data_IF_797823948693
#
_entry.id   IF_797823948693
#
_cell.length_a   1.000
_cell.length_b   1.000
_cell.length_c   1.000
_cell.angle_alpha   90.00
_cell.angle_beta   90.00
_cell.angle_gamma   90.00
#
_symmetry.space_group_name_H-M   'P 1'
#
loop_
_entity.id
_entity.type
_entity.pdbx_description
1 polymer ?
#
# COMPACT_ATOMS: atom_id res chain seq x y z
N UNK A 1 -2.28 0.52 -39.38
CA UNK A 1 -1.44 -0.47 -38.31
C UNK A 1 -1.54 0.24 -36.58
N UNK A 2 -2.30 -0.48 -35.76
CA UNK A 2 -2.18 0.57 -34.66
C UNK A 2 -0.30 0.69 -33.99
N UNK A 3 0.21 1.85 -34.18
CA UNK A 3 1.28 2.23 -33.18
C UNK A 3 1.64 0.84 -32.17
N UNK A 4 2.54 0.39 -32.25
CA UNK A 4 2.62 -0.58 -30.62
C UNK A 4 3.85 0.57 -29.95
N UNK A 5 3.28 1.54 -29.22
CA UNK A 5 4.34 2.14 -28.46
C UNK A 5 5.48 1.12 -27.95
N UNK A 6 6.25 1.81 -27.35
CA UNK A 6 7.23 1.49 -26.87
C UNK A 6 6.90 0.73 -25.41
N UNK A 7 7.45 -0.16 -25.19
CA UNK A 7 7.27 -0.82 -23.81
C UNK A 7 7.16 -0.23 -22.71
N UNK A 8 6.48 0.58 -21.88
CA UNK A 8 6.70 1.08 -20.82
C UNK A 8 7.54 0.83 -19.81
N UNK A 9 8.09 1.45 -19.19
CA UNK A 9 9.29 0.33 -17.79
C UNK A 9 8.09 0.30 -17.18
N UNK A 10 7.80 -0.83 -16.15
CA UNK A 10 6.90 -1.02 -14.88
C UNK A 10 7.48 -0.41 -14.66
N UNK A 11 6.63 -0.25 -13.39
CA UNK A 11 6.04 0.74 -12.37
C UNK A 11 6.58 0.10 -10.66
N UNK A 12 6.51 -1.67 -10.62
CA UNK A 12 7.53 -1.84 -9.90
C UNK A 12 7.89 -3.06 -10.61
N UNK A 13 8.74 -3.80 -10.68
CA UNK A 13 9.94 -4.80 -11.14
C UNK A 13 10.50 -5.43 -10.26
N UNK A 14 9.96 -6.57 -10.13
CA UNK A 14 10.77 -7.93 -8.70
C UNK A 14 11.02 -8.89 -9.01
N UNK A 15 12.52 -9.05 -9.17
CA UNK A 15 13.20 -10.29 -9.94
C UNK A 15 13.85 -11.04 -9.23
N UNK A 16 13.55 -12.27 -9.11
CA UNK A 16 14.34 -13.28 -8.79
C UNK A 16 14.10 -13.48 -6.96
N UNK A 17 12.88 -12.77 -6.24
CA UNK A 17 13.06 -12.98 -5.05
C UNK A 17 12.83 -14.49 -3.90
N UNK A 18 13.87 -14.36 -3.09
CA UNK A 18 14.22 -15.83 -2.34
C UNK A 18 14.24 -15.41 -1.01
N UNK A 19 13.88 -15.78 -0.16
CA UNK A 19 13.75 -16.19 1.31
C UNK A 19 13.51 -17.60 2.14
N UNK A 20 14.37 -17.92 3.11
CA UNK A 20 14.41 -18.80 3.86
C UNK A 20 14.08 -18.16 5.59
N UNK A 21 13.60 -18.96 6.40
CA UNK A 21 13.68 -18.63 7.74
C UNK A 21 14.39 -19.95 8.33
N UNK A 22 15.60 -20.22 8.62
CA UNK A 22 16.31 -21.38 8.80
C UNK A 22 15.86 -21.96 8.16
N UNK A 23 15.85 -23.77 7.73
CA UNK A 23 15.96 -24.62 6.44
C UNK A 23 14.84 -24.62 5.55
N UNK A 24 13.48 -23.64 6.08
CA UNK A 24 12.24 -23.45 5.29
C UNK A 24 12.53 -22.19 4.27
N UNK A 25 12.25 -22.77 3.05
CA UNK A 25 12.25 -22.00 2.27
C UNK A 25 10.87 -21.44 1.78
N UNK A 26 10.28 -20.24 1.92
CA UNK A 26 9.18 -19.73 2.23
C UNK A 26 8.65 -18.80 0.81
N UNK A 27 9.75 -18.14 0.48
CA UNK A 27 9.68 -17.45 -1.08
C UNK A 27 11.00 -18.05 -2.27
N UNK A 28 10.67 -18.46 -3.04
CA UNK A 28 11.54 -18.87 -3.92
C UNK A 28 11.36 -18.68 -5.56
N UNK A 29 12.20 -17.87 -5.51
CA UNK A 29 12.70 -17.83 -7.06
C UNK A 29 11.35 -16.36 -7.91
N UNK A 30 10.71 -15.74 -6.81
CA UNK A 30 9.27 -14.90 -7.34
C UNK A 30 9.36 -13.59 -8.03
N UNK A 31 9.14 -13.49 -9.24
CA UNK A 31 9.59 -12.54 -10.24
C UNK A 31 7.87 -12.16 -11.14
N UNK A 32 7.68 -10.76 -10.86
CA UNK A 32 6.82 -10.44 -11.73
C UNK A 32 6.56 -9.00 -12.06
N UNK A 33 6.26 -7.90 -12.38
CA UNK A 33 6.21 -6.41 -12.94
C UNK A 33 4.49 -6.18 -13.05
N UNK A 34 4.55 -4.63 -12.48
CA UNK A 34 3.27 -4.27 -12.68
C UNK A 34 3.68 -2.69 -13.33
N UNK A 35 2.73 -2.74 -14.41
CA UNK A 35 2.53 -1.46 -15.04
C UNK A 35 1.91 -0.34 -14.70
N UNK A 36 1.91 0.98 -15.25
CA UNK A 36 0.74 2.15 -14.38
C UNK A 36 -0.46 1.60 -14.99
N UNK A 37 -0.95 1.46 -13.49
CA UNK A 37 -2.25 1.60 -14.09
C UNK A 37 -2.79 0.13 -13.39
N UNK A 38 -2.26 -0.71 -13.55
CA UNK A 38 -2.32 -2.30 -13.45
C UNK A 38 -2.62 -2.80 -11.87
N UNK A 39 -3.93 -3.60 -12.08
CA UNK A 39 -3.97 -4.31 -11.23
C UNK A 39 -3.22 -5.84 -10.79
N UNK A 40 -2.66 -5.87 -9.93
CA UNK A 40 -1.63 -7.24 -9.86
C UNK A 40 -2.32 -8.07 -8.37
N UNK A 41 -3.20 -9.16 -8.45
CA UNK A 41 -3.57 -9.62 -7.31
C UNK A 41 -2.53 -11.11 -7.49
N UNK A 42 -1.94 -11.06 -6.07
CA UNK A 42 -1.21 -11.93 -5.06
C UNK A 42 -2.10 -13.25 -4.86
N UNK A 43 -1.80 -14.55 -5.11
CA UNK A 43 -3.17 -15.61 -4.84
C UNK A 43 -2.32 -16.94 -4.31
N UNK A 44 -2.86 -17.30 -3.13
CA UNK A 44 -2.16 -18.52 -2.86
C UNK A 44 -2.74 -18.84 -1.17
N UNK A 45 -2.44 -20.23 -1.08
CA UNK A 45 -3.26 -20.59 0.84
C UNK A 45 -2.19 -19.86 1.50
N UNK A 46 -2.73 -20.37 2.92
CA UNK A 46 -2.01 -19.55 4.06
C UNK A 46 -0.74 -20.16 4.28
N UNK A 47 0.30 -19.68 4.47
CA UNK A 47 1.83 -20.12 4.41
C UNK A 47 2.91 -19.78 2.50
N UNK A 48 2.09 -19.17 1.75
CA UNK A 48 2.35 -19.40 0.49
C UNK A 48 3.56 -18.35 0.40
N UNK A 49 3.73 -17.41 1.69
CA UNK A 49 4.93 -16.58 0.96
C UNK A 49 4.22 -15.24 0.60
N UNK A 50 2.95 -15.08 0.67
CA UNK A 50 2.46 -13.87 0.07
C UNK A 50 2.88 -12.30 1.16
N UNK A 51 2.47 -12.82 2.27
CA UNK A 51 2.98 -11.64 3.03
C UNK A 51 4.45 -11.27 3.26
N UNK A 52 4.87 -11.88 3.19
CA UNK A 52 6.74 -12.32 2.99
C UNK A 52 7.14 -11.29 1.47
N UNK A 53 6.74 -11.58 0.92
CA UNK A 53 7.16 -11.39 -0.66
C UNK A 53 6.20 -9.56 -0.39
N UNK A 54 5.30 -9.32 0.03
CA UNK A 54 5.18 -7.81 0.24
C UNK A 54 5.85 -7.32 1.23
N UNK A 55 6.59 -8.25 2.14
CA UNK A 55 7.59 -7.44 3.36
C UNK A 55 8.68 -7.25 2.65
N UNK A 56 9.19 -8.01 1.86
CA UNK A 56 10.29 -7.68 0.98
C UNK A 56 10.14 -6.38 0.08
N UNK A 57 8.69 -6.65 -0.61
CA UNK A 57 8.86 -5.60 -1.75
C UNK A 57 8.99 -3.83 -1.08
N UNK A 58 8.10 -4.09 0.59
CA UNK A 58 8.07 -2.94 1.25
C UNK A 58 9.56 -2.53 2.34
N UNK A 59 10.60 -3.45 1.71
CA UNK A 59 11.84 -3.49 2.43
C UNK A 59 11.70 -3.29 4.02
N UNK A 60 10.86 -4.52 4.64
CA UNK A 60 10.77 -4.49 5.99
C UNK A 60 11.57 -6.00 6.06
N UNK A 61 11.60 -6.77 5.14
CA UNK A 61 12.25 -8.19 5.71
C UNK A 61 13.03 -7.83 4.26
N UNK A 62 14.13 -8.43 4.74
CA UNK A 62 15.58 -8.58 4.03
C UNK A 62 15.52 -9.44 2.72
N UNK A 63 15.36 -9.88 1.78
CA UNK A 63 15.56 -11.00 0.72
C UNK A 63 16.90 -11.39 1.14
N UNK A 64 16.76 -13.13 0.74
CA UNK A 64 17.87 -13.56 0.61
C UNK A 64 18.78 -13.60 -0.85
N UNK A 65 18.11 -13.45 -1.81
CA UNK A 65 18.25 -13.25 -2.88
C UNK A 65 16.95 -12.24 -3.94
N UNK A 66 17.94 -12.18 -5.16
CA UNK A 66 16.41 -10.80 -6.43
C UNK A 66 16.51 -9.33 -5.48
N UNK A 67 15.83 -8.65 -6.43
CA UNK A 67 16.15 -7.65 -6.47
C UNK A 67 14.29 -6.97 -6.58
N UNK A 68 14.21 -5.58 -5.99
CA UNK A 68 12.72 -5.02 -6.06
C UNK A 68 13.31 -3.55 -6.72
N UNK A 69 12.91 -3.54 -8.17
CA UNK A 69 13.05 -2.11 -8.05
C UNK A 69 11.31 -0.69 -8.65
N UNK A 70 11.70 0.18 -8.75
CA UNK A 70 10.52 1.11 -8.28
C UNK A 70 10.46 2.30 -9.54
N UNK A 71 9.34 1.98 -10.54
CA UNK A 71 9.91 3.13 -11.41
C UNK A 71 8.99 4.43 -11.15
N UNK A 72 9.53 5.61 -10.17
CA UNK A 72 8.20 6.54 -10.07
C UNK A 72 7.32 7.46 -11.23
N UNK A 73 8.05 7.67 -12.33
CA UNK A 73 7.33 7.96 -13.51
C UNK A 73 7.87 7.43 -14.42
N UNK A 74 7.82 7.50 -15.93
CA UNK A 74 8.32 7.45 -17.53
C UNK A 74 9.50 7.69 -17.48
N UNK A 75 10.38 7.41 -17.89
CA UNK A 75 11.75 7.97 -18.36
C UNK A 75 12.61 8.11 -16.89
N UNK A 76 12.07 7.96 -15.70
CA UNK A 76 13.17 8.03 -14.37
C UNK A 76 13.98 6.85 -14.35
N UNK A 77 14.88 7.04 -13.43
CA UNK A 77 15.44 6.29 -13.07
C UNK A 77 15.43 5.19 -12.33
N UNK A 78 15.23 4.25 -12.36
CA UNK A 78 14.64 2.96 -11.18
C UNK A 78 15.29 3.26 -9.73
N UNK A 79 14.23 3.45 -8.94
CA UNK A 79 14.82 2.96 -7.25
C UNK A 79 14.62 1.81 -6.97
N UNK A 80 15.93 1.12 -6.14
CA UNK A 80 16.39 0.24 -5.71
C UNK A 80 15.47 -0.32 -4.07
N UNK A 81 15.14 -1.04 -3.75
CA UNK A 81 15.18 -1.09 -2.52
C UNK A 81 16.47 -2.38 -2.26
N UNK A 82 17.04 -2.33 -0.95
CA UNK A 82 16.05 -1.26 0.47
C UNK A 82 17.20 -0.13 -0.05
N UNK A 83 18.09 0.49 -0.85
CA UNK A 83 18.94 1.38 -0.85
C UNK A 83 17.89 2.55 -1.11
N UNK A 84 16.80 2.65 -2.06
CA UNK A 84 16.44 4.42 -1.74
C UNK A 84 14.76 3.94 -1.20
N UNK A 85 14.92 3.54 0.15
CA UNK A 85 13.60 2.73 1.00
C UNK A 85 12.55 4.55 1.05
N UNK A 86 13.66 5.59 1.57
CA UNK A 86 12.45 6.41 1.62
C UNK A 86 12.02 7.10 0.37
N UNK A 87 13.12 7.08 -0.47
CA UNK A 87 12.39 8.04 -1.83
C UNK A 87 11.14 6.77 -2.34
N UNK A 88 11.39 5.66 -2.14
CA UNK A 88 9.93 4.79 -2.52
C UNK A 88 8.76 4.89 -1.47
N UNK A 89 9.43 4.59 -0.29
CA UNK A 89 7.75 5.00 0.12
C UNK A 89 7.18 6.23 0.65
N UNK A 90 7.96 7.29 0.53
CA UNK A 90 7.48 8.09 0.10
C UNK A 90 6.16 8.42 -1.02
N UNK A 91 6.50 7.70 -1.81
CA UNK A 91 5.26 7.35 -3.18
C UNK A 91 4.57 6.54 -2.96
N UNK A 92 4.67 5.77 -2.41
CA UNK A 92 3.14 4.11 -1.63
C UNK A 92 2.78 4.46 -1.03
N UNK A 93 1.08 3.64 -0.97
CA UNK A 93 0.10 3.78 0.07
C UNK A 93 0.43 2.19 0.54
N UNK A 94 0.33 1.55 1.75
CA UNK A 94 -0.04 0.45 2.49
C UNK A 94 -0.98 0.13 3.02
N UNK A 95 -1.49 -0.99 3.07
CA UNK A 95 -2.37 -1.05 4.11
C UNK A 95 -2.49 -2.54 4.51
N UNK A 96 -2.02 -2.73 5.48
CA UNK A 96 -1.80 -4.12 6.13
C UNK A 96 -2.59 -4.93 6.68
N UNK A 97 -2.54 -5.62 6.71
CA UNK A 97 -3.56 -6.94 7.31
C UNK A 97 -4.41 -6.37 8.90
N UNK A 98 -3.25 -6.02 9.80
CA UNK A 98 -4.56 -5.39 11.01
C UNK A 98 -4.29 -3.84 10.79
N UNK A 99 -5.30 -3.66 11.70
CA UNK A 99 -5.87 -2.28 11.91
C UNK A 99 -4.29 -1.05 12.84
N UNK A 100 -3.68 -0.22 12.02
CA UNK A 100 -2.92 0.71 12.68
C UNK A 100 -3.71 2.31 13.19
N UNK A 101 -4.73 1.94 12.69
CA UNK A 101 -5.67 3.52 13.14
C UNK A 101 -5.13 4.20 14.67
N UNK A 102 -4.35 5.43 15.06
CA UNK A 102 -4.51 5.71 16.75
C UNK A 102 -5.70 5.77 17.38
N UNK A 103 -5.57 4.86 18.33
CA UNK A 103 -7.16 5.28 19.00
C UNK A 103 -7.47 6.26 19.58
N UNK A 104 -6.21 7.44 19.97
CA UNK A 104 -6.65 9.02 20.46
C UNK A 104 -6.45 9.61 19.45
N UNK A 105 -6.91 9.50 18.50
CA UNK A 105 -7.07 10.77 17.17
C UNK A 105 -8.54 10.41 16.37
N UNK A 106 -9.23 11.20 16.28
CA UNK A 106 -10.71 11.08 14.93
C UNK A 106 -9.65 10.85 14.03
N UNK A 107 -11.14 10.12 13.09
CA UNK A 107 -11.17 10.37 12.01
C UNK A 107 -10.40 10.86 11.12
N UNK A 108 -10.87 12.81 11.03
CA UNK A 108 -9.38 13.49 10.41
C UNK A 108 -8.48 13.80 11.21
N UNK A 109 -8.19 13.28 12.08
CA UNK A 109 -6.37 13.75 13.03
C UNK A 109 -5.65 12.34 12.50
N UNK A 110 -6.36 11.31 12.61
CA UNK A 110 -5.70 10.32 11.69
C UNK A 110 -4.95 9.99 10.33
N UNK A 111 -5.88 10.68 9.28
CA UNK A 111 -5.50 11.04 7.98
C UNK A 111 -4.81 12.40 8.34
N UNK A 112 -4.45 13.10 9.23
CA UNK A 112 -3.57 14.92 9.30
C UNK A 112 -2.36 14.30 9.62
N UNK A 113 -2.13 13.81 10.64
CA UNK A 113 -1.10 12.97 11.34
C UNK A 113 -0.45 12.18 10.55
N UNK A 114 -0.96 11.64 10.23
CA UNK A 114 -0.27 10.59 8.76
C UNK A 114 0.55 11.35 7.56
N UNK A 115 -0.20 12.37 7.55
CA UNK A 115 0.10 13.35 5.86
C UNK A 115 1.13 14.13 6.40
N UNK A 116 1.79 14.23 8.15
CA UNK A 116 2.53 15.26 8.77
C UNK A 116 3.86 13.95 8.67
N UNK A 117 3.71 12.49 8.47
CA UNK A 117 5.11 11.83 7.81
C UNK A 117 5.81 11.83 6.52
N UNK A 118 4.63 12.71 5.59
CA UNK A 118 5.22 12.65 4.36
C UNK A 118 5.27 14.04 4.34
N UNK A 119 5.28 15.10 5.45
CA UNK A 119 5.29 16.41 5.49
C UNK A 119 4.32 17.49 5.28
N UNK A 120 3.24 16.37 4.74
CA UNK A 120 2.21 17.68 4.41
C UNK A 120 1.59 17.87 5.09
N UNK A 121 1.18 19.18 5.42
CA UNK A 121 0.73 20.25 6.70
C UNK A 121 -0.41 21.56 6.09
N UNK A 122 -1.02 22.09 6.83
CA UNK A 122 -1.94 23.55 6.62
C UNK A 122 -2.48 23.21 5.19
N UNK A 123 -3.07 23.98 4.45
CA UNK A 123 -3.99 24.06 3.34
C UNK A 123 -3.91 22.64 2.69
N UNK A 124 -2.52 22.11 2.28
CA UNK A 124 -2.99 20.50 1.74
C UNK A 124 -3.75 20.08 2.75
N UNK A 125 -3.58 19.82 3.47
CA UNK A 125 -4.35 18.38 4.86
C UNK A 125 -6.01 19.44 4.78
N UNK A 126 -5.73 20.36 4.73
CA UNK A 126 -7.54 21.16 4.64
C UNK A 126 -8.35 20.24 3.88
N UNK A 127 -7.17 20.79 2.63
CA UNK A 127 -8.18 20.43 1.14
C UNK A 127 -8.68 18.90 1.34
N UNK A 128 -7.61 17.90 1.30
CA UNK A 128 -7.29 16.69 1.08
C UNK A 128 -8.13 15.79 2.15
N UNK A 129 -7.89 16.47 3.61
CA UNK A 129 -8.89 15.36 4.63
C UNK A 129 -10.34 15.89 4.49
N UNK A 130 -10.95 15.96 3.91
CA UNK A 130 -12.62 15.92 3.39
C UNK A 130 -12.72 15.28 2.38
N UNK A 131 -11.58 15.10 1.55
CA UNK A 131 -11.91 14.17 0.32
C UNK A 131 -11.66 12.52 0.29
N UNK A 132 -10.56 12.57 1.14
CA UNK A 132 -10.32 11.30 1.96
C UNK A 132 -11.80 10.85 2.68
N UNK A 133 -12.17 11.20 3.65
CA UNK A 133 -13.17 11.23 4.06
C UNK A 133 -14.25 10.66 3.61
N UNK A 134 -14.78 11.68 2.62
CA UNK A 134 -15.70 11.74 1.61
C UNK A 134 -15.53 10.01 0.62
N UNK A 135 -14.36 10.43 0.08
CA UNK A 135 -13.84 8.41 -0.30
C UNK A 135 -14.23 7.09 0.08
N UNK A 136 -13.79 7.22 1.73
CA UNK A 136 -13.95 6.79 3.08
C UNK A 136 -15.46 6.28 3.18
N UNK A 137 -16.36 7.23 2.83
CA UNK A 137 -17.85 7.81 3.57
C UNK A 137 -17.94 8.07 4.54
N UNK A 138 -17.10 8.49 4.83
CA UNK A 138 -16.79 8.66 6.84
C UNK A 138 -16.85 10.17 7.13
N UNK A 139 -17.13 11.30 6.11
CA UNK A 139 -17.30 12.65 6.34
C UNK A 139 -17.97 12.77 7.75
N UNK A 140 -19.25 11.84 7.73
CA UNK A 140 -20.32 11.94 8.71
C UNK A 140 -20.02 11.54 10.49
N UNK A 141 -18.71 11.31 10.33
CA UNK A 141 -17.60 10.25 11.18
C UNK A 141 -16.40 11.12 11.37
N UNK A 142 -16.22 12.31 10.63
CA UNK A 142 -15.21 12.81 11.05
C UNK A 142 -14.36 13.42 12.61
N UNK A 143 -15.35 13.31 12.94
CA UNK A 143 -15.07 13.60 14.64
C UNK A 143 -14.84 12.23 15.90
N UNK A 144 -15.39 11.39 14.74
CA UNK A 144 -15.48 9.96 15.53
C UNK A 144 -13.68 9.25 16.31
N UNK A 145 -13.86 8.23 17.10
CA UNK A 145 -12.29 8.04 16.99
C UNK A 145 -12.51 6.72 16.80
N UNK A 146 -11.58 5.78 16.58
CA UNK A 146 -11.77 4.41 15.66
C UNK A 146 -12.45 3.62 16.74
N UNK A 147 -12.53 3.32 17.78
CA UNK A 147 -13.30 2.92 19.20
C UNK A 147 -14.64 2.86 18.63
N UNK A 148 -15.19 4.26 18.07
CA UNK A 148 -16.88 4.26 17.78
C UNK A 148 -17.05 3.57 16.04
N UNK A 149 -16.35 3.04 15.30
CA UNK A 149 -15.90 2.44 14.09
C UNK A 149 -16.22 1.24 14.12
N UNK A 150 -17.00 0.76 12.99
CA UNK A 150 -17.30 -0.60 12.67
C UNK A 150 -16.21 -0.99 11.85
N UNK A 151 -15.66 -2.72 12.09
CA UNK A 151 -14.68 -3.11 11.34
C UNK A 151 -14.70 -2.77 9.42
N UNK A 152 -15.71 -2.63 9.14
CA UNK A 152 -15.85 -2.13 7.70
C UNK A 152 -15.49 -0.21 7.74
N UNK A 153 -15.95 0.32 8.85
CA UNK A 153 -15.08 1.61 8.60
C UNK A 153 -13.89 2.08 8.91
N UNK A 154 -13.02 1.24 9.84
CA UNK A 154 -12.20 0.97 10.02
C UNK A 154 -11.33 1.01 8.75
N UNK A 155 -11.69 -0.27 8.21
CA UNK A 155 -10.84 -0.37 7.03
C UNK A 155 -11.08 0.16 6.07
N UNK A 156 -12.05 1.19 5.81
CA UNK A 156 -12.51 2.46 4.92
C UNK A 156 -11.00 3.36 5.14
N UNK A 157 -11.13 3.77 6.57
CA UNK A 157 -10.49 4.85 7.44
C UNK A 157 -9.01 4.53 6.85
N UNK A 158 -8.38 3.33 7.14
CA UNK A 158 -7.09 2.85 6.81
C UNK A 158 -6.93 2.62 4.86
N UNK A 159 -7.88 2.77 4.37
CA UNK A 159 -7.74 2.87 2.86
C UNK A 159 -7.15 4.32 2.51
N UNK A 160 -8.37 5.24 3.03
CA UNK A 160 -8.18 6.60 2.92
C UNK A 160 -6.64 6.98 3.42
N UNK A 161 -6.35 6.69 4.45
CA UNK A 161 -5.10 6.74 5.17
C UNK A 161 -4.01 6.26 4.31
N UNK A 162 -4.13 5.52 3.68
CA UNK A 162 -3.12 4.44 2.61
C UNK A 162 -2.53 5.80 1.34
N UNK A 163 -4.07 6.50 0.81
CA UNK A 163 -3.82 7.56 -0.05
C UNK A 163 -3.42 9.05 0.18
N UNK A 164 -3.32 9.13 1.74
CA UNK A 164 -2.92 10.65 2.17
C UNK A 164 -1.96 11.57 1.35
N UNK A 165 -0.41 10.50 0.75
CA UNK A 165 0.50 10.80 0.29
C UNK A 165 0.33 11.02 -1.12
N UNK A 166 -0.58 11.01 -2.03
CA UNK A 166 -1.01 10.51 -3.27
C UNK A 166 -0.19 9.24 -3.60
N UNK A 167 -0.07 8.28 -3.73
CA UNK A 167 1.00 7.43 -3.92
C UNK A 167 0.72 6.70 -5.25
N UNK A 168 1.52 6.26 -5.54
CA UNK A 168 1.92 6.03 -7.08
C UNK A 168 1.72 4.57 -7.28
N UNK A 169 1.76 4.13 -6.26
CA UNK A 169 1.87 2.48 -6.36
C UNK A 169 0.74 2.04 -4.52
N UNK A 170 0.16 1.36 -5.03
CA UNK A 170 -1.11 1.50 -3.79
C UNK A 170 -0.53 -0.88 -3.17
N UNK A 171 0.01 -0.87 -1.96
CA UNK A 171 0.06 -2.44 -1.30
C UNK A 171 -0.96 -2.49 -0.43
N UNK A 172 -1.81 -3.76 -0.91
CA UNK A 172 -2.54 -4.09 0.08
C UNK A 172 -2.11 -5.42 0.24
N UNK A 173 -2.33 -5.91 1.79
CA UNK A 173 -2.09 -6.47 2.16
C UNK A 173 -3.29 -7.56 3.29
N UNK A 174 -4.32 -8.28 2.25
CA UNK A 174 -5.36 -9.27 2.68
C UNK A 174 -6.70 -7.83 2.90
N UNK A 175 -6.96 -7.14 2.10
CA UNK A 175 -7.89 -5.97 2.42
C UNK A 175 -9.25 -5.78 2.93
N UNK A 176 -9.55 -7.22 2.46
CA UNK A 176 -11.02 -7.88 2.59
C UNK A 176 -11.27 -9.20 3.81
N UNK A 177 -9.85 -8.99 4.62
CA UNK A 177 -10.11 -9.77 6.09
C UNK A 177 -10.83 -9.52 7.33
N UNK A 178 -11.59 -10.14 8.10
CA UNK A 178 -12.61 -9.37 8.92
C UNK A 178 -13.82 -8.33 8.34
N UNK A 179 -13.79 -8.11 6.78
CA UNK A 179 -15.29 -7.76 6.31
C UNK A 179 -16.26 -8.68 6.45
N UNK A 180 -17.48 -7.96 6.86
CA UNK A 180 -18.90 -9.26 6.05
C UNK A 180 -19.18 -9.01 4.69
N UNK A 181 -20.21 -10.17 4.32
CA UNK A 181 -20.27 -10.13 3.17
C UNK A 181 -20.62 -9.65 2.32
N UNK A 182 -21.19 -8.38 3.50
CA UNK A 182 -21.59 -7.11 2.16
C UNK A 182 -20.54 -5.69 2.73
N UNK A 183 -20.24 -5.55 3.28
CA UNK A 183 -18.90 -4.91 3.17
C UNK A 183 -17.44 -4.91 2.31
N UNK A 184 -17.42 -6.12 1.57
CA UNK A 184 -17.18 -6.98 1.11
C UNK A 184 -16.83 -6.27 -0.89
N UNK A 185 -18.42 -5.89 -1.14
CA UNK A 185 -18.75 -5.10 -2.00
C UNK A 185 -18.63 -3.91 -2.69
N UNK A 186 -18.52 -2.83 -1.10
CA UNK A 186 -18.19 -1.81 -1.33
C UNK A 186 -16.67 -1.36 -1.42
N UNK A 187 -15.80 -2.32 -1.84
CA UNK A 187 -14.18 -2.55 -1.50
C UNK A 187 -13.69 -3.01 -3.07
#
# INVERSE_FOLDING_TARGET
MPETSPPQAPLLDVVGLRKSYGDTRVVDNVSFAIAPGECLGVIGPNGAGKTTTIRMCLGLTAPDGGTVHFTPQPGAAPLQMPRDALAIKARWGVVTQFDTLDPDFTCAENLRVFGRYFGLKGAVMDERVPRLLEFAALTHKANAKPGELSGGMKRRLSLARALVNNPRLLLLDEPTTGLDPQARHLM
#
